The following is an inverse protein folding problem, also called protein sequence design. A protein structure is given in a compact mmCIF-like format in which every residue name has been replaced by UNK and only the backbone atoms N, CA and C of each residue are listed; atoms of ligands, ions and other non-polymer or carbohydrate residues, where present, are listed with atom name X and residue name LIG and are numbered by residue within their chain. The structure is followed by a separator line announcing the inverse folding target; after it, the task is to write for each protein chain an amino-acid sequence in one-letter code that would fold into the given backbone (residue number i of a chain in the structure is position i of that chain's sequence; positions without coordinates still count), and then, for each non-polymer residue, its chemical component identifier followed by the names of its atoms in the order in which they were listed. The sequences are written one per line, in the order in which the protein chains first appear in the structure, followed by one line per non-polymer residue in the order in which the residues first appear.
data_IF_503278167787
#
_entry.id   IF_503278167787
#
_cell.length_a   1.000
_cell.length_b   1.000
_cell.length_c   1.000
_cell.angle_alpha   90.00
_cell.angle_beta   90.00
_cell.angle_gamma   90.00
#
_symmetry.space_group_name_H-M   'P 1'
#
loop_
_entity.id
_entity.type
_entity.pdbx_description
1 polymer ?
#
# COMPACT_ATOMS: atom_id res chain seq x y z
N UNK A 1 11.39 10.51 14.10
CA UNK A 1 12.28 9.82 13.89
C UNK A 1 12.70 9.01 13.22
N UNK A 2 11.11 8.03 12.74
CA UNK A 2 10.65 7.11 12.60
C UNK A 2 11.36 5.89 13.92
N UNK A 3 11.74 5.72 14.51
CA UNK A 3 12.07 4.70 15.79
C UNK A 3 10.99 4.49 16.26
N UNK A 4 10.61 3.29 16.90
CA UNK A 4 9.80 2.70 17.74
C UNK A 4 11.22 2.61 18.93
N UNK A 5 10.59 3.22 19.97
CA UNK A 5 11.54 3.00 21.57
C UNK A 5 10.29 2.32 22.37
N UNK A 6 10.33 1.43 23.52
CA UNK A 6 9.77 1.39 24.45
C UNK A 6 10.97 1.22 26.05
N UNK A 7 10.40 1.83 26.55
CA UNK A 7 11.34 1.57 28.00
C UNK A 7 10.22 0.29 29.19
N UNK A 8 10.73 -0.41 30.07
CA UNK A 8 9.88 -0.62 30.99
C UNK A 8 11.06 -1.66 31.93
N UNK A 9 10.08 -1.82 32.95
CA UNK A 9 11.29 -2.74 33.67
C UNK A 9 10.63 -3.86 34.53
N UNK A 10 10.66 -4.61 34.91
CA UNK A 10 10.11 -6.32 35.10
C UNK A 10 11.10 -6.41 36.31
N UNK A 11 10.33 -7.36 37.61
CA UNK A 11 10.91 -7.55 38.95
C UNK A 11 10.23 -9.35 39.16
N UNK A 12 11.62 -9.61 38.41
CA UNK A 12 11.59 -11.14 39.09
C UNK A 12 11.16 -11.58 40.52
N UNK A 13 10.15 -12.91 40.21
CA UNK A 13 10.16 -13.59 42.35
C UNK A 13 11.38 -13.52 42.52
N UNK A 14 12.44 -13.43 42.62
CA UNK A 14 13.55 -12.86 43.62
C UNK A 14 13.51 -11.49 44.29
N UNK A 15 12.88 -10.79 43.71
CA UNK A 15 12.84 -9.72 43.89
C UNK A 15 13.91 -8.63 43.05
N UNK A 16 14.75 -9.16 42.05
CA UNK A 16 15.64 -8.80 40.99
C UNK A 16 15.08 -7.99 40.56
N UNK A 17 15.25 -6.17 40.17
CA UNK A 17 14.72 -5.21 39.27
C UNK A 17 15.61 -6.01 37.85
N UNK A 18 14.72 -6.19 36.41
CA UNK A 18 15.65 -5.89 35.23
C UNK A 18 14.36 -4.83 34.63
N UNK A 19 15.69 -3.88 34.51
CA UNK A 19 15.21 -2.85 33.29
C UNK A 19 15.58 -3.11 31.75
N UNK A 20 14.50 -2.72 30.71
CA UNK A 20 14.71 -2.88 29.25
C UNK A 20 14.60 -1.82 28.57
N UNK A 21 15.99 -1.54 27.62
CA UNK A 21 15.07 -0.47 26.45
C UNK A 21 15.25 -1.24 25.14
N UNK A 22 13.89 -1.36 24.53
CA UNK A 22 13.43 -2.18 23.24
C UNK A 22 13.88 -0.69 22.07
N UNK A 23 14.67 -0.96 21.26
CA UNK A 23 14.51 0.02 19.82
C UNK A 23 14.35 -0.63 18.89
N UNK A 24 13.42 -0.39 17.38
CA UNK A 24 13.08 -0.72 16.62
C UNK A 24 13.10 0.22 15.55
N UNK A 25 13.71 0.07 14.10
CA UNK A 25 13.27 1.40 12.77
C UNK A 25 12.89 0.37 11.48
N UNK A 26 12.12 0.56 10.63
CA UNK A 26 12.71 -0.24 9.25
C UNK A 26 13.08 1.47 8.42
N UNK A 27 14.16 1.27 7.57
CA UNK A 27 15.09 1.51 6.95
C UNK A 27 14.56 2.91 6.13
N UNK A 28 14.63 4.23 6.10
CA UNK A 28 14.21 4.88 5.43
C UNK A 28 15.40 4.81 4.40
N UNK A 29 16.65 4.55 4.40
CA UNK A 29 17.88 4.55 3.86
C UNK A 29 18.10 3.20 2.36
N UNK A 30 17.66 2.00 3.11
CA UNK A 30 17.02 1.41 2.30
C UNK A 30 16.36 0.16 2.96
N UNK A 31 15.37 0.20 1.81
CA UNK A 31 13.36 0.06 1.76
C UNK A 31 13.72 -1.35 2.28
N UNK A 32 14.44 -2.45 1.93
CA UNK A 32 14.47 -3.83 2.35
C UNK A 32 15.35 -4.25 3.65
N UNK A 33 15.40 -3.22 4.46
CA UNK A 33 16.29 -3.61 5.93
C UNK A 33 15.51 -2.99 7.18
N UNK A 34 15.31 -3.96 8.09
CA UNK A 34 14.69 -3.65 9.51
C UNK A 34 15.84 -4.09 10.52
N UNK A 35 15.88 -2.94 11.71
CA UNK A 35 16.46 -3.20 12.95
C UNK A 35 15.99 -3.02 14.18
N UNK A 36 16.16 -4.12 14.89
CA UNK A 36 16.10 -4.11 15.90
C UNK A 36 17.12 -4.21 17.36
N UNK A 37 16.59 -3.29 18.67
CA UNK A 37 18.02 -3.46 19.21
C UNK A 37 17.29 -3.42 20.64
N UNK A 38 18.16 -4.39 21.93
CA UNK A 38 17.62 -4.46 23.03
C UNK A 38 18.45 -4.34 23.95
N UNK A 39 18.38 -3.63 24.91
CA UNK A 39 19.22 -3.24 25.88
C UNK A 39 18.23 -3.68 27.36
N UNK A 40 19.48 -4.63 28.28
CA UNK A 40 18.94 -4.91 29.16
C UNK A 40 19.86 -4.90 30.34
N UNK A 41 19.89 -4.80 31.70
CA UNK A 41 20.69 -4.33 33.20
C UNK A 41 19.64 -4.81 33.76
N UNK A 42 20.68 -5.02 35.07
CA UNK A 42 19.82 -5.67 36.55
C UNK A 42 19.90 -3.92 37.25
N UNK A 43 19.51 -3.93 38.73
CA UNK A 43 19.40 -2.42 39.42
C UNK A 43 20.50 -3.07 40.14
N UNK A 44 20.70 -4.85 40.68
CA UNK A 44 21.87 -5.40 41.62
C UNK A 44 21.51 -6.80 41.41
N UNK A 45 22.43 -7.50 41.11
CA UNK A 45 22.66 -9.00 41.57
C UNK A 45 22.32 -9.47 39.83
N UNK A 46 22.42 -11.04 39.52
CA UNK A 46 22.51 -11.07 38.06
C UNK A 46 21.04 -12.18 37.88
N UNK A 47 20.72 -12.03 37.13
CA UNK A 47 19.71 -12.70 36.40
C UNK A 47 20.23 -13.27 34.83
N UNK A 48 19.52 -14.82 34.38
CA UNK A 48 19.54 -15.44 33.40
C UNK A 48 18.55 -14.72 32.71
N UNK A 49 19.21 -14.25 31.66
CA UNK A 49 17.83 -13.65 30.22
C UNK A 49 17.96 -14.54 29.38
N UNK A 50 16.83 -15.40 28.59
CA UNK A 50 16.34 -15.86 27.65
C UNK A 50 16.02 -15.01 26.51
N UNK A 51 16.30 -15.35 25.33
CA UNK A 51 15.62 -14.33 24.05
C UNK A 51 15.21 -15.27 23.21
N UNK A 52 14.00 -15.38 22.45
CA UNK A 52 14.25 -16.32 21.40
C UNK A 52 13.49 -15.00 20.47
N UNK A 53 14.31 -15.21 18.56
CA UNK A 53 13.55 -14.14 18.08
C UNK A 53 13.91 -15.46 16.69
N UNK A 54 13.65 -14.90 15.54
CA UNK A 54 13.95 -15.73 14.24
C UNK A 54 12.82 -14.70 13.07
N UNK A 55 12.69 -16.12 11.97
CA UNK A 55 12.07 -15.66 10.80
C UNK A 55 10.57 -16.77 11.00
N UNK A 56 9.60 -16.23 10.87
CA UNK A 56 8.36 -17.25 11.12
C UNK A 56 6.98 -17.15 9.84
N UNK A 57 7.65 -17.97 8.69
CA UNK A 57 6.51 -18.13 8.14
C UNK A 57 5.13 -18.96 8.04
N UNK A 58 4.59 -19.20 9.74
CA UNK A 58 3.33 -19.72 10.19
C UNK A 58 2.38 -18.69 10.28
N UNK A 59 2.80 -17.61 9.83
CA UNK A 59 1.88 -16.30 9.78
C UNK A 59 0.88 -16.55 8.95
N UNK A 60 -0.55 -16.12 9.09
CA UNK A 60 -1.73 -16.33 8.74
C UNK A 60 -2.40 -14.86 7.88
N UNK A 61 -2.35 -14.54 7.04
CA UNK A 61 -3.78 -13.38 6.35
C UNK A 61 -5.63 -13.74 6.99
N UNK A 62 -5.82 -12.88 8.11
CA UNK A 62 -7.41 -13.27 8.40
C UNK A 62 -7.58 -14.71 8.29
N UNK A 63 -6.35 -15.43 9.11
CA UNK A 63 -6.46 -17.19 9.67
C UNK A 63 -6.13 -18.11 8.30
N UNK A 64 -5.82 -17.46 7.09
CA UNK A 64 -5.49 -18.29 6.12
C UNK A 64 -4.27 -17.77 5.90
N UNK A 65 -3.52 -19.16 5.48
CA UNK A 65 -1.96 -19.57 5.17
C UNK A 65 -1.72 -18.88 3.75
N UNK A 66 -1.22 -17.72 3.21
CA UNK A 66 -1.19 -17.76 1.92
C UNK A 66 0.57 -18.47 1.15
N UNK A 67 1.32 -18.77 2.36
CA UNK A 67 2.87 -18.87 2.09
C UNK A 67 2.81 -20.50 2.22
N UNK A 68 3.46 -21.13 1.14
CA UNK A 68 4.38 -22.54 0.48
C UNK A 68 5.12 -23.01 1.63
N UNK A 69 5.31 -24.07 1.70
CA UNK A 69 6.23 -24.20 2.73
C UNK A 69 7.69 -24.04 2.50
N UNK A 70 8.12 -23.22 3.35
CA UNK A 70 9.59 -22.43 3.32
C UNK A 70 10.66 -23.24 3.42
N UNK A 71 11.91 -23.31 2.27
CA UNK A 71 12.99 -23.64 2.69
C UNK A 71 13.96 -22.88 3.85
N UNK A 72 14.34 -23.15 4.90
CA UNK A 72 15.07 -23.26 5.77
C UNK A 72 16.59 -22.82 5.79
N UNK A 73 17.17 -21.76 6.59
CA UNK A 73 18.78 -22.44 6.29
C UNK A 73 19.15 -21.84 7.98
N UNK A 74 19.95 -21.86 8.52
CA UNK A 74 21.32 -21.55 9.41
C UNK A 74 22.78 -21.63 8.12
N UNK A 75 23.14 -20.29 8.13
CA UNK A 75 24.49 -20.62 7.60
C UNK A 75 25.77 -20.25 9.07
N UNK A 76 26.62 -20.71 8.09
CA UNK A 76 27.96 -21.02 9.38
C UNK A 76 28.10 -19.80 9.75
N UNK A 77 28.08 -18.66 9.14
CA UNK A 77 28.06 -17.66 10.23
C UNK A 77 27.19 -16.86 11.15
N UNK A 78 26.08 -17.77 11.27
CA UNK A 78 25.19 -17.41 12.17
C UNK A 78 23.59 -17.08 11.56
N UNK A 79 23.69 -16.64 10.05
CA UNK A 79 23.11 -15.95 9.59
C UNK A 79 21.48 -16.73 9.36
N UNK A 80 20.72 -16.78 9.21
CA UNK A 80 19.18 -17.10 9.73
C UNK A 80 18.44 -17.04 7.91
N UNK A 81 18.50 -17.85 7.34
CA UNK A 81 17.32 -17.56 5.84
C UNK A 81 15.94 -18.65 6.04
N UNK A 82 14.95 -17.70 5.26
CA UNK A 82 13.76 -18.41 4.98
C UNK A 82 13.35 -17.82 3.73
N UNK A 83 13.22 -19.02 2.86
CA UNK A 83 12.68 -18.84 1.29
C UNK A 83 11.18 -19.69 1.60
N UNK A 84 10.65 -18.80 0.92
CA UNK A 84 9.34 -19.72 0.25
C UNK A 84 8.04 -18.97 -0.91
N UNK A 85 7.28 -19.68 -1.14
CA UNK A 85 6.67 -18.68 -2.76
C UNK A 85 4.93 -18.48 -2.12
N UNK A 86 4.28 -17.88 -2.10
CA UNK A 86 3.08 -17.34 -2.16
C UNK A 86 1.82 -18.58 -2.98
N UNK A 87 0.78 -18.76 -2.28
CA UNK A 87 0.34 -20.29 -3.08
C UNK A 87 -0.41 -20.09 -4.04
N UNK A 88 -0.76 -18.55 -4.61
CA UNK A 88 -1.65 -17.77 -5.80
C UNK A 88 -0.98 -17.47 -6.23
N UNK A 89 -0.36 -16.09 -6.12
CA UNK A 89 0.29 -15.07 -6.58
C UNK A 89 1.33 -15.21 -7.29
N UNK A 90 2.21 -16.88 -6.58
CA UNK A 90 3.40 -17.27 -7.11
C UNK A 90 4.88 -15.90 -6.77
N UNK A 91 4.42 -15.18 -5.99
CA UNK A 91 5.30 -14.26 -5.93
C UNK A 91 6.80 -15.19 -5.16
N UNK A 92 7.85 -15.42 -5.27
CA UNK A 92 9.30 -15.98 -4.25
C UNK A 92 9.30 -14.70 -3.04
N UNK A 93 9.70 -14.98 -2.09
CA UNK A 93 10.04 -14.27 -0.40
C UNK A 93 11.60 -15.07 -0.55
N UNK A 94 12.03 -14.22 0.26
CA UNK A 94 13.36 -13.95 0.79
C UNK A 94 13.31 -12.91 1.98
N UNK A 95 13.58 -13.81 2.87
CA UNK A 95 13.79 -12.89 4.03
C UNK A 95 15.11 -13.61 5.11
N UNK A 96 15.93 -12.75 5.50
CA UNK A 96 17.30 -13.24 5.70
C UNK A 96 17.22 -12.28 7.51
N UNK A 97 17.76 -12.94 8.39
CA UNK A 97 18.08 -12.30 9.46
C UNK A 97 19.61 -12.47 10.17
N UNK A 98 20.00 -12.01 10.71
CA UNK A 98 21.27 -11.87 11.68
C UNK A 98 20.79 -11.30 13.24
N UNK A 99 21.59 -12.26 13.85
CA UNK A 99 21.70 -11.97 15.31
C UNK A 99 22.72 -11.58 15.94
N UNK A 100 22.93 -10.35 16.79
CA UNK A 100 24.38 -10.18 17.72
C UNK A 100 24.26 -10.15 18.97
N UNK A 101 24.98 -10.66 19.97
CA UNK A 101 25.13 -10.47 21.34
C UNK A 101 24.84 -11.71 21.91
N UNK A 102 25.25 -12.30 23.12
CA UNK A 102 25.57 -13.47 23.72
C UNK A 102 25.31 -15.08 23.37
N UNK A 103 25.02 -15.44 23.55
CA UNK A 103 25.24 -17.23 23.41
C UNK A 103 23.98 -17.60 22.72
N UNK A 104 24.46 -17.90 21.11
CA UNK A 104 23.26 -18.16 20.67
C UNK A 104 22.72 -19.87 19.86
N UNK A 105 22.15 -20.52 19.89
CA UNK A 105 21.66 -21.71 20.03
C UNK A 105 20.41 -21.27 18.69
N UNK A 106 20.70 -21.84 17.36
CA UNK A 106 19.68 -21.92 15.97
C UNK A 106 18.95 -23.50 16.38
N UNK A 107 17.55 -22.87 15.86
CA UNK A 107 17.02 -24.17 15.26
C UNK A 107 15.93 -23.75 14.21
N UNK A 108 16.00 -25.11 13.45
CA UNK A 108 14.91 -25.16 12.04
C UNK A 108 14.14 -25.73 13.07
N UNK A 109 12.61 -25.22 12.38
CA UNK A 109 11.32 -25.86 12.66
C UNK A 109 10.88 -26.24 11.58
N UNK A 110 9.65 -26.75 11.41
CA UNK A 110 8.66 -27.11 9.98
C UNK A 110 8.65 -25.17 9.31
N UNK A 111 8.11 -24.47 9.51
CA UNK A 111 7.88 -23.24 8.97
C UNK A 111 8.66 -21.71 9.60
N UNK A 112 9.34 -22.20 10.72
CA UNK A 112 10.41 -20.72 10.60
C UNK A 112 12.05 -21.50 11.34
N UNK A 113 12.64 -20.35 11.62
CA UNK A 113 14.05 -20.43 11.79
C UNK A 113 14.00 -19.54 13.17
N UNK A 114 14.66 -19.96 14.16
CA UNK A 114 15.16 -19.15 15.03
C UNK A 114 16.01 -19.19 15.73
N UNK A 115 16.92 -18.03 16.69
CA UNK A 115 18.02 -18.22 17.41
C UNK A 115 17.27 -17.96 18.75
N UNK A 116 18.01 -18.32 19.71
CA UNK A 116 17.35 -18.61 21.46
C UNK A 116 18.79 -18.33 21.83
N UNK A 117 19.13 -16.99 22.38
CA UNK A 117 19.78 -16.59 22.95
C UNK A 117 19.67 -16.70 24.66
N UNK A 118 21.09 -16.56 25.14
CA UNK A 118 21.09 -17.37 26.17
C UNK A 118 22.10 -16.10 27.01
N UNK A 119 22.01 -14.98 28.18
CA UNK A 119 22.77 -14.44 28.72
C UNK A 119 22.49 -14.12 30.23
N UNK A 120 23.24 -14.01 31.09
CA UNK A 120 23.58 -13.47 32.21
C UNK A 120 23.50 -12.23 32.44
N UNK A 121 22.42 -11.68 32.59
CA UNK A 121 22.73 -9.83 32.94
C UNK A 121 22.73 -9.87 34.34
N UNK A 122 23.74 -8.68 34.51
CA UNK A 122 23.93 -8.07 35.50
C UNK A 122 24.31 -6.45 35.51
N UNK A 123 24.43 -5.21 36.27
CA UNK A 123 24.33 -4.02 36.08
C UNK A 123 25.28 -2.92 34.99
N UNK A 124 26.15 -4.14 34.40
CA UNK A 124 26.76 -3.97 33.03
C UNK A 124 26.05 -3.80 31.92
N UNK A 125 24.95 -4.50 32.03
CA UNK A 125 23.66 -5.23 31.42
C UNK A 125 24.22 -5.93 29.81
N UNK A 126 23.59 -6.07 28.93
CA UNK A 126 24.02 -6.91 28.08
C UNK A 126 22.76 -5.96 26.63
N UNK A 127 23.63 -6.25 25.37
CA UNK A 127 22.69 -5.34 24.38
C UNK A 127 22.76 -6.80 23.47
N UNK A 128 21.64 -6.47 22.41
CA UNK A 128 21.10 -7.90 21.80
C UNK A 128 20.92 -7.41 20.20
N UNK A 129 21.11 -7.49 19.00
CA UNK A 129 20.62 -6.49 17.86
C UNK A 129 20.49 -7.94 16.90
N UNK A 130 19.51 -7.40 16.39
CA UNK A 130 18.91 -8.20 15.25
C UNK A 130 18.85 -7.09 13.87
N UNK A 131 18.62 -7.72 12.68
CA UNK A 131 19.12 -6.94 11.61
C UNK A 131 18.11 -8.32 10.34
N UNK A 132 17.51 -7.74 9.88
CA UNK A 132 16.19 -8.45 8.88
C UNK A 132 15.90 -7.62 7.49
N UNK A 133 16.27 -8.60 6.90
CA UNK A 133 15.90 -8.15 5.60
C UNK A 133 14.70 -8.91 4.20
N UNK A 134 14.05 -8.35 3.70
CA UNK A 134 13.33 -8.75 2.96
C UNK A 134 13.06 -8.28 1.99
N UNK A 135 13.66 -9.59 0.51
CA UNK A 135 13.08 -9.45 -0.80
C UNK A 135 12.16 -10.29 -1.44
N UNK A 136 11.29 -9.42 -2.50
CA UNK A 136 10.61 -10.35 -3.24
C UNK A 136 10.68 -10.69 -4.48
N UNK A 137 10.58 -11.64 -5.35
CA UNK A 137 10.38 -11.16 -6.59
C UNK A 137 9.68 -10.70 -7.99
N UNK A 138 8.66 -9.66 -7.00
CA UNK A 138 8.04 -8.53 -7.56
C UNK A 138 9.04 -7.15 -7.33
N UNK A 139 10.04 -7.19 -6.40
CA UNK A 139 10.98 -6.02 -6.19
C UNK A 139 11.26 -5.09 -7.67
N UNK A 140 11.37 -4.17 -7.86
CA UNK A 140 11.71 -2.88 -9.14
C UNK A 140 13.03 -3.48 -9.70
N UNK A 141 13.91 -3.58 -9.11
CA UNK A 141 15.14 -4.05 -9.07
C UNK A 141 15.33 -5.41 -9.46
N UNK A 142 14.23 -5.97 -9.36
CA UNK A 142 14.21 -7.26 -10.34
C UNK A 142 13.25 -8.05 -11.42
N UNK A 143 13.15 -6.90 -12.06
CA UNK A 143 11.74 -6.57 -13.13
C UNK A 143 12.71 -7.45 -14.47
N UNK A 144 14.01 -7.13 -14.63
CA UNK A 144 14.74 -7.78 -15.39
C UNK A 144 15.29 -9.30 -15.57
N UNK A 145 14.50 -10.21 -14.60
CA UNK A 145 14.66 -11.19 -14.60
C UNK A 145 15.79 -11.96 -13.91
N UNK A 146 17.19 -11.72 -13.50
CA UNK A 146 18.09 -12.66 -12.98
C UNK A 146 18.47 -11.94 -11.56
N UNK A 147 18.15 -11.59 -10.42
CA UNK A 147 18.15 -11.78 -9.73
C UNK A 147 18.38 -13.01 -8.53
N UNK A 148 19.11 -13.23 -7.50
CA UNK A 148 19.47 -14.26 -6.34
C UNK A 148 18.92 -13.17 -5.29
N UNK A 149 17.45 -13.19 -5.04
CA UNK A 149 16.62 -12.53 -3.66
C UNK A 149 17.44 -13.27 -3.09
N UNK A 150 17.73 -14.35 -2.80
CA UNK A 150 18.07 -15.19 -1.55
C UNK A 150 19.78 -14.86 -1.01
N UNK A 151 20.42 -14.54 -1.99
CA UNK A 151 21.77 -14.08 -2.27
C UNK A 151 22.04 -12.61 -1.14
N UNK A 152 20.99 -11.70 -1.98
CA UNK A 152 21.03 -10.54 -1.64
C UNK A 152 20.08 -10.35 -0.65
N UNK A 153 19.50 -11.04 -0.13
CA UNK A 153 19.14 -10.91 1.44
C UNK A 153 19.94 -11.40 2.99
N UNK A 154 20.49 -12.46 2.16
CA UNK A 154 21.50 -12.53 3.52
C UNK A 154 23.07 -11.92 3.43
N UNK A 155 23.30 -11.46 2.16
CA UNK A 155 24.68 -10.27 2.09
C UNK A 155 24.39 -8.79 2.95
N UNK A 156 23.13 -8.15 2.33
CA UNK A 156 22.06 -7.11 3.18
C UNK A 156 22.16 -7.30 4.49
N UNK A 157 21.78 -8.73 5.25
CA UNK A 157 22.18 -9.10 6.92
C UNK A 157 23.12 -8.97 7.31
N UNK A 158 24.11 -9.60 6.38
CA UNK A 158 25.72 -9.50 6.95
C UNK A 158 26.75 -8.02 7.26
N UNK A 159 26.01 -7.58 6.12
CA UNK A 159 26.59 -5.81 5.40
C UNK A 159 25.98 -5.15 7.27
N UNK A 160 24.92 -5.13 7.11
CA UNK A 160 23.77 -4.42 8.18
C UNK A 160 24.77 -5.07 9.40
N UNK A 161 24.54 -5.81 9.97
CA UNK A 161 25.00 -6.72 11.16
C UNK A 161 27.11 -6.38 11.71
N UNK A 162 27.44 -6.29 10.75
CA UNK A 162 28.89 -5.77 10.53
C UNK A 162 28.83 -3.93 10.91
N UNK A 163 27.98 -3.26 10.48
CA UNK A 163 27.82 -1.98 10.77
C UNK A 163 26.90 -1.23 11.77
N UNK A 164 26.16 -2.26 12.63
CA UNK A 164 25.41 -1.93 13.90
C UNK A 164 24.47 -1.34 14.16
N UNK A 165 23.27 -1.45 14.59
CA UNK A 165 22.22 -0.58 14.86
C UNK A 165 22.28 0.87 14.76
N UNK A 166 22.96 1.66 15.70
CA UNK A 166 23.34 2.70 15.48
C UNK A 166 23.82 3.64 14.23
N UNK A 167 24.59 3.08 13.50
CA UNK A 167 24.69 3.38 12.35
C UNK A 167 23.99 3.65 10.96
N UNK A 168 23.28 2.44 11.00
CA UNK A 168 21.79 1.95 10.57
C UNK A 168 20.87 3.59 10.53
N UNK A 169 20.85 3.50 11.73
CA UNK A 169 19.99 4.44 12.37
C UNK A 169 19.70 5.55 11.85
N UNK A 170 21.43 6.28 12.15
CA UNK A 170 21.78 7.41 11.97
C UNK A 170 21.36 7.90 9.98
N UNK A 171 21.63 7.17 9.41
CA UNK A 171 20.99 6.80 7.92
C UNK A 171 19.64 7.18 7.47
N UNK A 172 18.87 6.36 8.71
CA UNK A 172 17.50 6.46 7.96
C UNK A 172 16.81 7.42 8.92
N UNK A 173 17.19 8.23 9.80
CA UNK A 173 17.11 9.25 10.57
C UNK A 173 17.84 10.01 9.56
N UNK A 174 18.57 10.63 8.82
CA UNK A 174 19.19 11.62 8.16
C UNK A 174 18.07 11.34 6.84
N UNK A 175 17.55 10.39 6.15
CA UNK A 175 16.38 10.63 5.64
C UNK A 175 15.48 10.97 6.17
N UNK A 176 15.06 10.43 6.94
CA UNK A 176 13.52 11.04 7.56
C UNK A 176 13.96 12.05 8.05
N UNK A 177 14.81 12.80 8.43
CA UNK A 177 15.40 14.11 8.36
C UNK A 177 14.88 15.21 7.64
N UNK A 178 15.84 14.91 6.37
CA UNK A 178 15.63 15.91 5.07
C UNK A 178 14.15 15.64 4.59
N UNK A 179 13.37 14.61 4.81
CA UNK A 179 11.72 14.81 4.47
C UNK A 179 11.24 15.28 5.33
N UNK A 180 11.04 15.48 6.54
CA UNK A 180 10.52 16.41 7.61
C UNK A 180 10.82 17.69 7.54
N UNK A 181 12.08 18.46 7.05
CA UNK A 181 12.18 19.50 6.72
C UNK A 181 11.68 20.36 5.42
N UNK A 182 11.02 19.53 4.89
CA UNK A 182 10.74 19.50 3.39
C UNK A 182 9.14 20.23 3.74
N UNK A 183 8.76 19.04 4.76
CA UNK A 183 7.16 19.32 5.03
C UNK A 183 6.64 19.84 6.51
N UNK A 184 7.47 19.98 7.39
CA UNK A 184 6.92 20.36 8.95
C UNK A 184 7.11 21.71 8.97
N UNK A 185 7.37 22.12 7.96
CA UNK A 185 7.92 23.99 8.02
C UNK A 185 6.47 24.94 7.87
N UNK A 186 5.67 24.51 7.43
CA UNK A 186 4.22 24.81 6.75
C UNK A 186 3.07 25.10 8.25
N UNK A 187 3.06 23.71 9.22
CA UNK A 187 1.98 23.71 10.06
C UNK A 187 2.35 24.35 11.10
N UNK A 188 1.98 25.69 11.81
CA UNK A 188 1.83 26.31 13.09
C UNK A 188 0.47 26.27 13.75
N UNK A 189 0.63 25.62 14.71
CA UNK A 189 -0.29 25.73 15.67
C UNK A 189 0.46 26.38 17.49
N UNK A 190 -0.90 27.17 17.77
CA UNK A 190 -0.68 27.03 19.31
C UNK A 190 -1.45 25.89 20.38
N UNK A 191 -1.52 24.89 19.48
CA UNK A 191 -2.08 23.82 19.88
C UNK A 191 -0.99 22.96 19.44
N UNK A 192 -0.26 22.21 20.55
CA UNK A 192 0.88 20.93 20.75
C UNK A 192 0.14 19.88 19.66
N UNK A 193 -1.15 19.11 20.57
CA UNK A 193 -2.00 18.24 20.22
C UNK A 193 -2.33 18.30 18.80
N UNK A 194 -3.03 19.43 17.74
CA UNK A 194 -3.13 19.45 16.63
C UNK A 194 -1.94 19.53 15.58
N UNK A 195 -0.60 20.40 16.02
CA UNK A 195 0.18 20.02 15.73
C UNK A 195 0.80 18.69 15.03
N UNK A 196 1.15 17.97 16.09
CA UNK A 196 1.34 16.38 16.76
C UNK A 196 0.55 15.67 16.15
N UNK A 197 -0.67 15.90 15.77
CA UNK A 197 -1.78 14.75 15.07
C UNK A 197 -1.54 15.18 13.37
N UNK A 198 -1.22 16.55 12.79
CA UNK A 198 -1.08 16.63 11.46
C UNK A 198 0.52 16.35 11.13
N UNK A 199 1.61 16.32 11.96
CA UNK A 199 2.64 15.83 11.95
C UNK A 199 2.59 14.06 11.65
N UNK A 200 1.89 13.02 12.49
CA UNK A 200 1.35 12.27 12.56
C UNK A 200 0.83 11.41 11.07
N UNK A 201 -0.11 12.23 11.02
CA UNK A 201 -0.90 12.16 9.54
C UNK A 201 -0.52 12.25 8.64
N UNK A 202 0.67 13.40 8.38
CA UNK A 202 1.92 13.54 7.32
C UNK A 202 3.15 12.00 7.08
N UNK A 203 3.36 12.00 8.19
CA UNK A 203 4.21 10.71 8.40
C UNK A 203 3.55 9.22 7.96
N UNK A 204 2.26 8.81 8.54
CA UNK A 204 1.51 8.45 7.91
C UNK A 204 1.16 7.67 6.13
N UNK A 205 1.05 9.07 5.59
CA UNK A 205 0.91 9.44 4.28
C UNK A 205 2.29 8.99 3.29
N UNK A 206 3.16 9.43 4.15
CA UNK A 206 4.78 8.88 3.59
C UNK A 206 4.95 7.85 3.54
N UNK A 207 4.60 6.90 4.91
CA UNK A 207 5.42 5.37 4.75
C UNK A 207 4.55 3.96 4.27
N UNK A 208 3.55 5.04 4.07
CA UNK A 208 2.08 4.27 3.48
C UNK A 208 2.41 3.85 2.03
N UNK A 209 3.25 5.19 1.38
CA UNK A 209 2.53 5.17 -0.10
C UNK A 209 4.42 4.83 -0.54
N UNK A 210 3.99 3.85 -1.96
CA UNK A 210 5.49 3.44 -2.43
C UNK A 210 5.87 4.88 -3.39
N UNK A 211 7.26 5.18 -3.33
CA UNK A 211 7.68 6.41 -4.20
C UNK A 211 8.45 5.94 -5.17
N UNK A 212 9.29 4.63 -4.84
CA UNK A 212 9.68 4.35 -6.10
C UNK A 212 9.11 3.23 -7.11
N UNK A 213 7.61 2.49 -6.76
CA UNK A 213 7.12 1.47 -7.61
C UNK A 213 6.34 2.44 -7.96
N UNK A 214 5.40 2.24 -9.05
CA UNK A 214 4.25 2.61 -9.73
C UNK A 214 3.47 1.73 -10.33
N UNK A 215 4.02 0.31 -9.70
CA UNK A 215 2.94 -1.02 -9.91
C UNK A 215 1.76 -1.32 -8.73
N UNK A 216 2.16 -0.48 -7.77
CA UNK A 216 1.44 -0.19 -5.86
C UNK A 216 0.73 0.81 -5.92
N UNK A 217 -0.20 1.22 -5.49
CA UNK A 217 -1.47 1.85 -5.29
C UNK A 217 -1.09 1.93 -4.04
N UNK A 218 -1.94 2.82 -2.81
CA UNK A 218 -1.93 2.87 -1.59
C UNK A 218 -3.16 2.21 -0.81
N UNK A 219 -3.19 0.95 0.33
CA UNK A 219 -4.27 0.48 1.07
C UNK A 219 -4.52 0.96 1.48
N UNK A 220 -6.03 1.17 1.75
CA UNK A 220 -7.15 2.17 1.89
C UNK A 220 -6.75 2.36 3.50
N UNK A 221 -5.88 1.42 4.98
CA UNK A 221 -5.19 1.51 6.36
C UNK A 221 -3.75 1.58 6.16
N UNK A 222 -3.31 1.85 4.98
CA UNK A 222 -1.85 1.34 4.75
C UNK A 222 -1.49 0.22 4.38
N UNK A 223 -0.32 -0.54 5.38
CA UNK A 223 0.01 -1.57 5.67
C UNK A 223 0.25 -1.91 7.13
N UNK A 224 -0.69 -1.37 7.93
CA UNK A 224 -0.64 -1.40 9.36
C UNK A 224 -1.67 -2.57 10.12
N UNK A 225 -2.34 -3.38 9.27
CA UNK A 225 -3.31 -4.08 9.49
C UNK A 225 -3.67 -5.14 8.63
N UNK A 226 -4.28 -6.33 8.78
CA UNK A 226 -5.07 -7.16 7.94
C UNK A 226 -6.29 -6.47 6.98
N UNK A 227 -6.69 -5.47 7.82
CA UNK A 227 -8.08 -4.90 7.18
C UNK A 227 -7.88 -4.53 5.78
N UNK A 228 -8.96 -4.85 4.52
CA UNK A 228 -8.45 -4.11 3.15
C UNK A 228 -6.79 -4.76 2.60
N UNK A 229 -6.50 -5.14 3.32
CA UNK A 229 -5.50 -6.25 2.10
C UNK A 229 -4.18 -5.37 1.96
N UNK A 230 -4.23 -4.76 2.04
CA UNK A 230 -3.56 -3.39 1.30
C UNK A 230 -3.73 -3.02 -0.13
N UNK A 231 -5.25 -3.49 -0.37
CA UNK A 231 -5.64 -2.94 -1.73
C UNK A 231 -6.00 -1.99 -1.73
N UNK A 232 -6.41 -1.23 -3.32
CA UNK A 232 -7.02 0.21 -3.39
C UNK A 232 -8.33 0.40 -3.83
N UNK A 233 -8.84 1.38 -3.55
CA UNK A 233 -10.03 1.87 -3.35
C UNK A 233 -9.62 3.45 -3.74
N UNK A 234 -11.04 4.03 -4.11
CA UNK A 234 -11.05 5.25 -4.54
C UNK A 234 -10.42 6.44 -3.70
N UNK A 235 -10.19 5.74 -2.07
CA UNK A 235 -9.63 6.95 -1.11
C UNK A 235 -8.38 7.42 -1.69
N UNK A 236 -7.50 7.09 -2.66
CA UNK A 236 -6.07 7.53 -3.25
C UNK A 236 -6.88 8.65 -3.94
N UNK A 237 -7.85 8.40 -4.87
CA UNK A 237 -8.11 9.61 -5.97
C UNK A 237 -8.99 10.93 -4.96
N UNK A 238 -9.48 10.53 -4.32
CA UNK A 238 -10.63 11.65 -3.62
C UNK A 238 -9.86 12.40 -2.49
N UNK A 239 -9.43 11.47 -1.37
CA UNK A 239 -8.87 12.00 -0.21
C UNK A 239 -7.43 12.04 -0.17
N UNK A 240 -6.58 11.10 -0.41
CA UNK A 240 -5.09 10.82 -0.27
C UNK A 240 -4.59 11.94 -1.63
N UNK A 241 -4.31 11.74 -3.11
CA UNK A 241 -3.85 12.14 -3.81
C UNK A 241 -3.84 14.16 -3.71
N UNK A 242 -5.02 14.52 -3.33
CA UNK A 242 -4.37 15.77 -3.28
C UNK A 242 -3.22 16.17 -2.44
N UNK A 243 -3.18 15.56 -1.30
CA UNK A 243 -2.06 15.73 -0.76
C UNK A 243 -0.66 15.74 -1.39
N UNK A 244 -0.33 14.57 -2.17
CA UNK A 244 1.08 14.38 -3.13
C UNK A 244 1.09 15.05 -4.28
N UNK A 245 -0.23 15.53 -4.74
CA UNK A 245 -0.27 16.79 -5.70
C UNK A 245 0.16 17.82 -5.70
N UNK A 246 0.19 18.94 -4.25
CA UNK A 246 0.42 19.75 -3.69
C UNK A 246 1.76 19.94 -2.79
N UNK A 247 2.20 18.73 -2.60
CA UNK A 247 3.14 18.70 -1.73
C UNK A 247 4.83 17.60 -2.22
N UNK A 248 4.17 16.89 -3.49
CA UNK A 248 5.38 15.80 -4.17
C UNK A 248 4.40 15.21 -5.32
N UNK A 249 4.61 16.15 -6.10
CA UNK A 249 3.75 15.45 -7.87
C UNK A 249 4.13 14.42 -7.96
N UNK A 250 5.21 14.54 -8.12
CA UNK A 250 6.16 13.11 -8.62
C UNK A 250 5.49 11.67 -7.60
N UNK A 251 5.31 12.05 -6.39
CA UNK A 251 4.43 10.59 -5.98
C UNK A 251 2.88 10.45 -6.63
N UNK A 252 2.18 11.48 -6.65
CA UNK A 252 0.95 11.62 -7.25
C UNK A 252 1.01 11.38 -8.53
N UNK A 253 1.75 11.76 -9.34
CA UNK A 253 2.12 11.35 -10.86
C UNK A 253 2.35 9.30 -10.96
N UNK A 254 2.86 9.05 -10.11
CA UNK A 254 3.44 7.69 -10.14
C UNK A 254 2.06 6.87 -9.39
N UNK A 255 1.02 7.25 -8.91
CA UNK A 255 -0.20 6.80 -8.52
C UNK A 255 -1.01 6.85 -9.45
N UNK A 256 -0.97 7.70 -10.72
CA UNK A 256 -1.87 8.01 -11.36
C UNK A 256 -1.18 6.70 -12.72
N UNK A 257 0.19 6.47 -12.33
CA UNK A 257 0.51 5.87 -13.57
C UNK A 257 -0.11 4.58 -12.97
N UNK A 258 0.20 3.74 -11.81
CA UNK A 258 -0.83 2.69 -10.69
C UNK A 258 -1.90 2.77 -11.88
N UNK A 259 -2.85 3.75 -11.68
CA UNK A 259 -3.88 3.38 -12.91
C UNK A 259 -4.31 3.26 -13.87
N UNK A 260 -2.89 3.96 -14.70
CA UNK A 260 -2.86 3.55 -16.16
C UNK A 260 -2.15 2.12 -16.38
N UNK A 261 -1.98 1.61 -15.60
CA UNK A 261 -1.22 0.00 -15.57
C UNK A 261 -2.64 -0.95 -15.30
N UNK A 262 -3.96 -0.22 -14.33
CA UNK A 262 -4.97 -0.85 -14.75
C UNK A 262 -6.23 -1.15 -15.68
N UNK A 263 -5.73 -0.15 -16.89
CA UNK A 263 -6.54 0.19 -17.79
C UNK A 263 -7.26 -1.02 -18.29
N UNK A 264 -6.12 -2.15 -19.00
CA UNK A 264 -6.72 -3.07 -19.34
C UNK A 264 -7.47 -3.87 -18.39
N UNK A 265 -7.41 -4.21 -17.49
CA UNK A 265 -7.98 -4.98 -16.35
C UNK A 265 -9.59 -3.92 -16.49
N UNK A 266 -9.89 -2.85 -16.66
CA UNK A 266 -10.87 -2.31 -16.49
C UNK A 266 -11.41 -2.26 -17.53
N UNK A 267 -10.97 -2.29 -18.88
CA UNK A 267 -11.36 -2.70 -19.72
C UNK A 267 -11.99 -4.10 -19.89
N UNK A 268 -11.64 -5.34 -19.55
CA UNK A 268 -11.88 -6.60 -19.69
C UNK A 268 -13.41 -6.18 -18.52
N UNK A 269 -13.27 -5.53 -17.93
CA UNK A 269 -14.13 -5.45 -16.88
C UNK A 269 -15.86 -5.04 -17.34
N UNK A 270 -15.16 -3.89 -17.74
CA UNK A 270 -16.69 -3.16 -18.96
C UNK A 270 -17.37 -4.55 -19.91
N UNK A 271 -16.28 -4.85 -20.58
CA UNK A 271 -16.83 -5.69 -21.22
C UNK A 271 -17.39 -7.13 -20.54
N UNK A 272 -17.25 -7.55 -19.87
CA UNK A 272 -17.36 -8.53 -18.50
C UNK A 272 -19.09 -8.56 -18.16
N UNK A 273 -19.44 -6.70 -17.74
CA UNK A 273 -20.83 -6.69 -17.75
C UNK A 273 -21.69 -5.88 -19.25
N UNK A 274 -21.12 -6.13 -20.12
CA UNK A 274 -21.72 -5.78 -21.87
C UNK A 274 -21.56 -3.98 -21.39
N UNK A 275 -20.15 -3.98 -21.12
CA UNK A 275 -20.09 -2.07 -21.06
C UNK A 275 -18.88 -2.14 -22.28
N UNK A 276 -19.27 -0.59 -22.62
CA UNK A 276 -17.86 0.08 -23.19
C UNK A 276 -16.80 0.46 -22.74
N UNK A 277 -15.68 0.86 -23.27
CA UNK A 277 -14.26 1.50 -22.24
C UNK A 277 -13.93 0.94 -20.99
N UNK A 278 -13.49 1.69 -20.18
CA UNK A 278 -12.86 1.32 -18.89
C UNK A 278 -13.83 1.73 -18.05
N UNK A 279 -14.33 0.24 -16.84
CA UNK A 279 -14.98 0.53 -15.73
C UNK A 279 -13.79 -0.05 -14.55
N UNK A 280 -12.92 1.04 -13.96
CA UNK A 280 -12.32 0.05 -13.10
C UNK A 280 -12.99 -0.39 -12.23
N UNK A 281 -11.81 -1.58 -11.49
CA UNK A 281 -11.90 -2.29 -10.25
C UNK A 281 -12.35 -1.20 -9.07
N UNK A 282 -13.64 -1.60 -8.34
CA UNK A 282 -13.80 -0.99 -6.87
C UNK A 282 -12.77 -1.81 -6.11
N UNK A 283 -12.24 -2.56 -6.30
CA UNK A 283 -10.82 -3.51 -5.49
C UNK A 283 -10.03 -3.72 -6.47
N UNK A 284 -8.62 -2.84 -6.02
CA UNK A 284 -7.26 -3.19 -7.14
C UNK A 284 -6.47 -3.54 -6.27
N UNK A 285 -5.57 -4.86 -6.59
CA UNK A 285 -4.45 -5.38 -6.15
C UNK A 285 -3.37 -5.03 -7.03
N UNK A 286 -3.09 -6.15 -7.40
CA UNK A 286 -2.06 -5.76 -8.44
C UNK A 286 -2.31 -5.40 -9.51
N UNK A 287 -1.06 -4.99 -10.73
CA UNK A 287 -2.08 -4.45 -11.89
C UNK A 287 -2.33 -5.14 -12.93
N UNK A 288 -1.75 -6.44 -12.51
CA UNK A 288 -2.53 -7.80 -13.95
C UNK A 288 -3.72 -8.19 -12.97
N UNK A 289 -4.28 -7.89 -11.90
CA UNK A 289 -5.01 -8.92 -11.32
C UNK A 289 -7.08 -8.11 -11.59
N UNK A 290 -6.95 -7.38 -12.27
CA UNK A 290 -8.24 -6.74 -12.70
C UNK A 290 -9.08 -6.67 -11.06
N UNK A 291 -10.52 -6.83 -11.18
CA UNK A 291 -11.20 -6.47 -9.87
C UNK A 291 -11.22 -7.72 -8.95
N UNK A 292 -10.97 -7.07 -7.39
CA UNK A 292 -10.46 -8.15 -6.58
C UNK A 292 -11.40 -8.15 -5.42
N UNK A 293 -12.18 -7.58 -5.69
CA UNK A 293 -13.22 -7.68 -4.83
C UNK A 293 -14.01 -9.04 -4.46
N UNK A 294 -14.20 -9.32 -3.28
CA UNK A 294 -14.88 -11.07 -3.36
C UNK A 294 -16.12 -10.79 -3.83
N UNK A 295 -16.44 -11.53 -4.50
CA UNK A 295 -18.06 -11.30 -5.12
C UNK A 295 -18.94 -11.60 -4.00
N UNK A 296 -18.60 -12.91 -2.86
CA UNK A 296 -19.13 -13.29 -1.69
C UNK A 296 -18.58 -12.48 -0.18
N UNK A 297 -19.28 -11.95 0.52
CA UNK A 297 -18.69 -11.41 1.81
C UNK A 297 -18.54 -12.33 3.13
N UNK A 298 -18.11 -12.17 4.23
CA UNK A 298 -18.43 -13.10 5.27
C UNK A 298 -19.27 -13.66 5.49
N UNK A 299 -19.26 -14.83 6.28
CA UNK A 299 -20.21 -15.86 7.11
C UNK A 299 -20.93 -14.61 8.02
N UNK A 300 -22.53 -14.70 7.69
CA UNK A 300 -23.15 -13.52 9.20
C UNK A 300 -23.33 -14.76 10.13
N UNK A 301 -22.76 -14.87 11.07
CA UNK A 301 -22.56 -15.91 12.19
C UNK A 301 -23.87 -16.20 13.40
N UNK A 302 -24.74 -15.35 12.76
CA UNK A 302 -26.03 -15.66 13.22
C UNK A 302 -27.24 -16.38 12.55
N UNK A 303 -26.85 -16.16 11.21
CA UNK A 303 -27.89 -16.23 10.34
C UNK A 303 -27.58 -17.52 9.70
N UNK A 304 -26.05 -18.10 9.13
CA UNK A 304 -25.15 -19.07 8.81
C UNK A 304 -25.30 -18.28 7.10
N UNK A 305 -25.93 -17.48 7.20
CA UNK A 305 -26.31 -17.25 5.31
C UNK A 305 -24.77 -16.37 5.03
N UNK A 306 -24.24 -16.51 3.49
CA UNK A 306 -22.90 -15.63 2.86
C UNK A 306 -23.82 -14.83 1.94
N UNK A 307 -23.64 -13.68 2.36
CA UNK A 307 -24.62 -12.32 1.40
C UNK A 307 -23.45 -12.31 0.05
N UNK A 308 -23.98 -12.14 -1.10
CA UNK A 308 -23.45 -11.47 -2.23
C UNK A 308 -22.85 -10.17 -1.85
N UNK A 309 -21.75 -9.85 -2.32
CA UNK A 309 -20.65 -8.57 -2.06
C UNK A 309 -21.16 -7.87 -3.21
N UNK A 310 -21.93 -6.66 -3.56
CA UNK A 310 -22.48 -6.14 -5.12
C UNK A 310 -21.11 -4.85 -5.35
N UNK A 311 -20.31 -4.58 -4.29
CA UNK A 311 -19.23 -3.73 -4.57
C UNK A 311 -18.47 -3.56 -5.77
N UNK A 312 -18.03 -4.79 -5.66
CA UNK A 312 -17.03 -5.03 -7.01
C UNK A 312 -18.03 -4.86 -8.73
N UNK A 313 -19.32 -4.60 -8.59
CA UNK A 313 -20.11 -5.11 -9.29
C UNK A 313 -21.18 -3.71 -9.70
N UNK A 314 -21.43 -2.80 -8.78
CA UNK A 314 -22.68 -1.81 -9.20
C UNK A 314 -21.56 -0.62 -8.39
N UNK A 315 -21.02 -0.90 -7.32
CA UNK A 315 -19.68 0.53 -7.35
C UNK A 315 -19.06 1.15 -8.22
N UNK A 316 -19.33 2.37 -8.94
CA UNK A 316 -18.97 2.43 -10.53
C UNK A 316 -18.49 3.47 -10.25
N UNK A 317 -18.18 4.77 -9.30
CA UNK A 317 -18.14 5.68 -9.44
C UNK A 317 -16.88 6.19 -9.47
N UNK A 318 -15.63 5.31 -8.94
CA UNK A 318 -14.33 5.18 -9.03
C UNK A 318 -13.73 5.37 -10.34
N UNK A 319 -14.49 4.78 -11.22
CA UNK A 319 -14.17 5.20 -12.82
C UNK A 319 -14.19 7.08 -13.04
N UNK A 320 -15.20 7.63 -12.54
CA UNK A 320 -15.04 8.95 -12.83
C UNK A 320 -14.21 9.61 -11.82
N UNK A 321 -13.83 9.36 -10.56
CA UNK A 321 -13.23 9.70 -9.34
C UNK A 321 -11.76 9.52 -10.18
N UNK A 322 -11.01 8.14 -10.60
CA UNK A 322 -9.70 8.30 -11.48
C UNK A 322 -9.47 9.44 -12.37
N UNK A 323 -10.73 9.82 -13.09
CA UNK A 323 -10.47 10.49 -14.40
C UNK A 323 -10.60 11.96 -13.49
N UNK A 324 -11.50 12.33 -12.49
CA UNK A 324 -11.38 13.57 -12.43
C UNK A 324 -9.58 13.82 -10.88
N UNK A 325 -9.50 13.02 -10.31
CA UNK A 325 -8.23 12.73 -9.84
C UNK A 325 -6.93 13.00 -11.15
N UNK A 326 -7.07 12.52 -12.67
CA UNK A 326 -5.95 12.69 -13.75
C UNK A 326 -6.36 14.05 -13.66
N UNK A 327 -7.31 14.87 -13.89
CA UNK A 327 -7.24 16.18 -14.20
C UNK A 327 -7.39 17.19 -12.85
N UNK A 328 -7.28 17.10 -11.99
CA UNK A 328 -6.69 17.61 -10.86
C UNK A 328 -5.34 17.64 -10.98
N UNK A 329 -4.32 16.54 -11.26
CA UNK A 329 -3.49 16.22 -11.23
C UNK A 329 -2.68 17.12 -12.36
N UNK A 330 -3.19 17.30 -13.38
CA UNK A 330 -2.48 18.08 -14.40
C UNK A 330 -3.08 19.43 -14.38
N UNK A 331 -3.88 20.28 -13.34
CA UNK A 331 -4.49 21.25 -13.43
C UNK A 331 -3.45 22.25 -12.60
N UNK A 332 -2.82 21.49 -11.62
CA UNK A 332 -2.18 21.84 -10.62
C UNK A 332 -0.71 21.84 -11.56
N UNK A 333 -0.35 20.67 -12.10
CA UNK A 333 1.33 20.48 -12.80
C UNK A 333 1.49 20.87 -13.47
N UNK A 334 0.56 20.74 -14.35
CA UNK A 334 0.95 21.18 -15.98
C UNK A 334 1.54 20.34 -16.76
N UNK A 335 1.62 18.66 -16.26
CA UNK A 335 2.37 18.11 -16.98
C UNK A 335 1.58 17.01 -18.04
N UNK A 336 1.72 18.06 -18.94
CA UNK A 336 1.52 17.66 -20.74
C UNK A 336 1.81 16.47 -20.93
N UNK A 337 3.48 15.88 -20.81
CA UNK A 337 3.45 14.54 -21.22
C UNK A 337 2.94 13.57 -20.81
N UNK A 338 2.38 13.63 -18.94
CA UNK A 338 1.60 12.44 -18.62
C UNK A 338 0.30 12.49 -19.36
N UNK A 339 -0.26 13.80 -19.44
CA UNK A 339 -1.47 13.72 -20.08
C UNK A 339 -1.80 13.00 -21.47
N UNK A 340 -0.39 13.48 -22.37
CA UNK A 340 -0.34 12.51 -23.39
C UNK A 340 -0.28 11.15 -23.51
N UNK A 341 0.94 10.73 -22.74
CA UNK A 341 1.23 9.36 -22.76
C UNK A 341 -0.08 8.54 -22.15
N UNK A 342 -0.80 9.22 -20.95
CA UNK A 342 -1.36 7.63 -20.25
C UNK A 342 -2.63 9.11 -20.03
N UNK A 343 -2.51 10.30 -19.16
CA UNK A 343 -4.17 10.68 -19.08
C UNK A 343 -5.18 10.79 -19.41
N UNK A 344 -5.10 11.35 -21.15
CA UNK A 344 -6.13 11.85 -21.95
C UNK A 344 -6.47 9.83 -22.65
N UNK A 345 -6.01 9.12 -22.45
CA UNK A 345 -6.87 8.00 -22.54
C UNK A 345 -7.76 7.34 -21.10
N UNK A 346 -7.57 7.32 -20.11
CA UNK A 346 -8.08 7.28 -19.06
C UNK A 346 -9.28 7.99 -19.14
N UNK A 347 -9.28 9.34 -19.32
CA UNK A 347 -10.40 10.07 -19.40
C UNK A 347 -11.46 9.48 -20.27
N UNK A 348 -10.87 9.54 -21.77
CA UNK A 348 -11.85 9.18 -23.20
C UNK A 348 -12.11 7.76 -22.84
N UNK A 349 -11.84 6.85 -22.31
CA UNK A 349 -12.11 5.09 -21.88
C UNK A 349 -13.44 5.38 -20.93
N UNK A 350 -12.90 6.12 -19.24
CA UNK A 350 -13.97 6.08 -18.80
C UNK A 350 -15.17 7.02 -19.08
N UNK A 351 -15.08 8.08 -19.85
CA UNK A 351 -15.95 8.62 -20.55
C UNK A 351 -16.92 7.71 -21.65
N UNK A 352 -16.66 6.81 -22.41
CA UNK A 352 -17.03 5.75 -23.36
C UNK A 352 -17.84 4.62 -22.42
N UNK A 353 -17.00 4.13 -21.00
CA UNK A 353 -18.16 3.65 -19.91
C UNK A 353 -19.29 4.36 -19.57
N UNK A 354 -19.02 5.17 -19.08
CA UNK A 354 -20.27 6.08 -18.52
C UNK A 354 -21.28 6.02 -19.96
N UNK A 355 -21.21 6.53 -21.18
CA UNK A 355 -21.51 6.97 -22.32
C UNK A 355 -22.62 5.46 -22.70
N UNK A 356 -22.15 3.80 -21.85
CA UNK A 356 -22.86 2.59 -22.03
C UNK A 356 -23.52 2.67 -21.13
N UNK A 357 -23.24 3.08 -20.02
CA UNK A 357 -23.86 2.71 -19.06
C UNK A 357 -25.12 3.49 -18.27
N UNK A 358 -25.28 4.98 -18.85
CA UNK A 358 -26.48 6.00 -18.88
C UNK A 358 -27.09 5.38 -19.86
N UNK A 359 -29.01 4.94 -19.21
CA UNK A 359 -29.96 4.59 -20.10
C UNK A 359 -30.16 5.72 -20.86
N UNK A 360 -31.35 5.28 -21.77
CA UNK A 360 -31.65 6.14 -22.93
C UNK A 360 -32.20 7.53 -21.78
N UNK A 361 -32.95 7.67 -20.70
CA UNK A 361 -33.68 8.69 -20.73
C UNK A 361 -32.45 9.51 -19.66
N UNK A 362 -31.43 9.01 -19.58
CA UNK A 362 -30.50 9.81 -18.83
C UNK A 362 -29.99 9.61 -17.17
N UNK A 363 -30.83 8.45 -17.06
CA UNK A 363 -30.67 7.99 -15.98
C UNK A 363 -29.63 6.90 -15.40
N UNK A 364 -28.77 6.53 -14.22
CA UNK A 364 -27.99 6.00 -14.03
C UNK A 364 -28.54 5.26 -12.29
N UNK A 365 -28.94 3.72 -13.34
CA UNK A 365 -29.51 2.54 -12.54
C UNK A 365 -28.78 1.85 -11.34
N UNK A 366 -29.40 1.18 -10.50
CA UNK A 366 -28.93 0.23 -10.02
C UNK A 366 -26.75 0.38 -9.62
N UNK A 367 -27.27 1.00 -8.33
CA UNK A 367 -25.64 1.65 -8.02
C UNK A 367 -25.08 1.56 -6.60
N UNK A 368 -24.23 1.62 -6.39
CA UNK A 368 -23.81 1.89 -4.73
C UNK A 368 -23.19 3.33 -4.61
N UNK A 369 -23.31 4.11 -3.74
CA UNK A 369 -22.40 5.47 -3.92
C UNK A 369 -21.74 5.17 -2.42
N UNK A 370 -21.35 6.62 -2.15
CA UNK A 370 -20.09 6.84 -0.54
C UNK A 370 -21.18 6.10 0.37
N UNK A 371 -22.14 5.96 0.63
CA UNK A 371 -23.28 5.77 1.11
C UNK A 371 -23.28 3.93 1.10
N UNK A 372 -22.08 3.51 1.55
CA UNK A 372 -22.56 1.77 1.09
C UNK A 372 -23.31 0.88 1.83
N UNK A 373 -24.12 1.41 2.81
CA UNK A 373 -25.02 1.40 3.39
C UNK A 373 -26.52 0.94 2.64
N UNK A 374 -26.19 1.73 1.62
CA UNK A 374 -27.38 1.79 0.51
C UNK A 374 -27.27 1.22 -1.08
N UNK A 375 -27.37 0.18 -1.23
CA UNK A 375 -27.27 -0.48 -2.38
C UNK A 375 -28.42 -0.39 -3.19
N UNK A 376 -27.96 -0.65 -4.43
CA UNK A 376 -29.57 -0.42 -5.77
C UNK A 376 -29.80 0.78 -5.90
N UNK A 377 -29.38 2.02 -5.90
CA UNK A 377 -29.92 3.10 -6.03
C UNK A 377 -29.79 3.65 -7.15
N UNK A 378 -30.86 4.12 -7.47
CA UNK A 378 -31.33 5.03 -9.30
C UNK A 378 -30.38 6.45 -8.66
N UNK A 379 -29.95 6.60 -9.84
CA UNK A 379 -29.43 8.04 -9.55
C UNK A 379 -28.77 8.76 -8.66
N UNK A 380 -28.10 8.16 -7.99
CA UNK A 380 -27.03 8.49 -6.59
C UNK A 380 -26.40 9.98 -7.44
N UNK A 381 -26.69 10.93 -6.54
CA UNK A 381 -26.26 12.56 -6.76
C UNK A 381 -24.86 12.43 -6.89
N UNK A 382 -23.20 11.72 -5.81
CA UNK A 382 -22.45 11.48 -6.26
C UNK A 382 -21.76 11.18 -7.37
N UNK A 383 -22.19 9.84 -7.74
CA UNK A 383 -22.22 8.90 -9.35
C UNK A 383 -22.38 9.73 -10.18
N UNK A 384 -23.93 10.61 -10.27
CA UNK A 384 -24.02 11.14 -11.15
C UNK A 384 -23.21 11.97 -11.65
N UNK A 385 -23.10 13.11 -10.52
CA UNK A 385 -22.31 14.71 -10.72
C UNK A 385 -20.60 14.09 -11.40
N UNK A 386 -20.21 13.01 -10.96
CA UNK A 386 -18.69 12.48 -11.12
C UNK A 386 -18.85 12.09 -12.57
N UNK A 387 -19.83 11.50 -12.83
CA UNK A 387 -20.22 10.89 -14.23
C UNK A 387 -20.28 12.18 -15.54
N UNK A 388 -21.01 12.93 -15.14
CA UNK A 388 -21.27 14.17 -15.55
C UNK A 388 -19.75 14.98 -15.92
N UNK A 389 -19.35 15.52 -14.39
CA UNK A 389 -17.72 16.01 -15.08
C UNK A 389 -16.86 14.67 -15.60
N UNK A 390 -16.68 13.57 -15.49
CA UNK A 390 -15.90 12.54 -16.75
C UNK A 390 -16.33 12.61 -18.24
N UNK A 391 -17.36 13.27 -18.47
CA UNK A 391 -18.24 13.13 -19.91
C UNK A 391 -17.87 14.24 -20.27
N UNK A 392 -17.59 15.27 -19.34
CA UNK A 392 -17.30 16.75 -19.89
C UNK A 392 -16.14 17.30 -20.11
N UNK A 393 -15.23 15.95 -19.38
CA UNK A 393 -13.49 16.54 -19.47
C UNK A 393 -13.15 15.89 -20.78
N UNK A 394 -13.86 15.11 -21.21
CA UNK A 394 -13.61 14.54 -23.17
C UNK A 394 -13.09 15.54 -23.46
N UNK A 395 -13.86 16.84 -24.01
CA UNK A 395 -13.56 18.44 -24.84
C UNK A 395 -12.30 18.72 -24.29
N UNK A 396 -12.05 18.76 -22.87
CA UNK A 396 -10.93 19.33 -22.61
C UNK A 396 -9.29 18.42 -22.80
N UNK A 397 -9.41 17.60 -23.18
CA UNK A 397 -8.28 16.43 -22.70
C UNK A 397 -7.89 15.79 -24.39
N UNK A 398 -9.21 16.17 -25.39
CA UNK A 398 -8.85 16.09 -27.06
C UNK A 398 -7.33 16.57 -27.35
N UNK A 399 -7.19 17.78 -26.81
CA UNK A 399 -5.37 18.81 -27.35
C UNK A 399 -4.43 17.47 -26.59
N UNK A 400 -4.31 16.38 -25.79
CA UNK A 400 -3.60 15.69 -25.43
C UNK A 400 -3.47 14.49 -26.16
N UNK A 401 -4.52 13.93 -26.88
CA UNK A 401 -5.17 12.71 -27.72
C UNK A 401 -3.51 12.42 -28.54
N UNK A 402 -3.24 11.06 -28.30
CA UNK A 402 -1.89 10.74 -29.37
C UNK A 402 -2.27 10.45 -30.71
N UNK A 403 -1.78 10.41 -31.61
CA UNK A 403 -1.86 9.58 -33.03
C UNK A 403 -2.40 8.37 -32.82
N UNK A 404 -1.49 7.71 -32.19
CA UNK A 404 -1.51 6.26 -31.81
C UNK A 404 -3.36 5.80 -31.14
N UNK A 405 -3.55 7.08 -30.50
CA UNK A 405 -5.15 6.78 -29.64
C UNK A 405 -6.41 7.36 -31.05
N UNK A 406 -5.86 8.63 -31.86
CA UNK A 406 -6.87 8.94 -33.19
C UNK A 406 -6.85 7.42 -34.29
N UNK A 407 -5.67 6.76 -34.21
CA UNK A 407 -5.83 5.30 -35.39
C UNK A 407 -6.63 4.38 -34.44
N UNK A 408 -6.36 4.27 -33.18
CA UNK A 408 -7.55 3.46 -32.50
C UNK A 408 -8.71 3.15 -31.90
N UNK A 409 -9.13 4.53 -31.57
CA UNK A 409 -10.08 5.26 -31.76
C UNK A 409 -10.86 5.95 -32.44
N UNK A 410 -12.23 6.08 -32.54
CA UNK A 410 -13.01 7.50 -33.22
C UNK A 410 -13.55 8.81 -32.05
N UNK A 411 -12.52 9.21 -32.01
CA UNK A 411 -11.98 10.52 -31.32
C UNK A 411 -13.09 11.64 -31.31
N UNK A 412 -13.74 12.05 -32.35
CA UNK A 412 -14.33 12.74 -32.89
C UNK A 412 -15.98 11.90 -32.41
N UNK A 413 -16.43 11.00 -32.48
CA UNK A 413 -17.79 10.31 -32.18
C UNK A 413 -17.72 10.07 -30.65
N UNK A 414 -16.64 9.92 -29.81
CA UNK A 414 -16.68 9.99 -28.58
C UNK A 414 -16.96 10.81 -27.92
N UNK A 415 -16.25 12.13 -28.94
CA UNK A 415 -16.61 13.26 -27.82
C UNK A 415 -18.20 13.91 -28.38
N UNK A 416 -18.76 14.04 -29.31
CA UNK A 416 -19.96 13.60 -29.73
C UNK A 416 -20.98 13.70 -28.70
N UNK A 417 -20.57 12.03 -28.81
CA UNK A 417 -21.51 10.86 -27.62
C UNK A 417 -21.60 11.03 -26.42
N UNK A 418 -20.00 11.78 -25.57
CA UNK A 418 -20.03 11.78 -24.75
C UNK A 418 -20.82 13.21 -23.78
N UNK A 419 -20.61 14.53 -24.69
CA UNK A 419 -21.24 15.72 -24.78
C UNK A 419 -22.33 15.24 -24.61
N UNK A 420 -23.41 14.59 -25.41
CA UNK A 420 -24.80 14.16 -25.64
C UNK A 420 -25.11 13.56 -24.40
N UNK A 421 -24.36 12.47 -23.69
CA UNK A 421 -24.91 11.92 -22.78
C UNK A 421 -24.45 12.98 -22.01
N UNK A 422 -23.85 13.38 -21.48
CA UNK A 422 -23.80 14.52 -20.41
C UNK A 422 -25.06 15.92 -20.50
N UNK A 423 -25.52 16.00 -21.84
CA UNK A 423 -26.62 17.15 -21.77
C UNK A 423 -27.99 15.87 -21.01
N UNK A 424 -28.15 14.71 -21.32
CA UNK A 424 -28.77 14.24 -21.37
C UNK A 424 -28.82 13.70 -19.77
N UNK A 425 -27.80 13.56 -19.10
CA UNK A 425 -27.43 12.96 -17.81
C UNK A 425 -28.56 13.44 -16.69
N UNK A 426 -29.50 12.88 -16.02
CA UNK A 426 -29.99 13.83 -14.91
C UNK A 426 -29.00 13.83 -13.93
N UNK A 427 -29.33 14.85 -13.07
CA UNK A 427 -28.49 15.55 -12.12
C UNK A 427 -29.57 15.87 -11.17
N UNK A 428 -29.54 14.75 -10.07
CA UNK A 428 -30.01 15.08 -8.23
C UNK A 428 -30.03 16.95 -8.74
N UNK A 429 -31.13 17.23 -7.78
CA UNK A 429 -31.32 18.72 -7.10
C UNK A 429 -31.71 18.63 -5.26
N UNK A 430 -30.88 19.31 -4.72
CA UNK A 430 -31.20 19.12 -3.61
C UNK A 430 -32.52 18.94 -3.38
N UNK A 431 -33.44 18.57 -1.98
CA UNK A 431 -34.82 18.76 -1.82
C UNK A 431 -34.61 19.95 -0.91
N UNK A 432 -35.72 21.10 -1.11
CA UNK A 432 -35.87 22.31 -0.40
C UNK A 432 -36.19 22.35 1.26
#
# INVERSE_FOLDING_TARGET
TGEYERVFSYRTNRGITVCFKIRAFVSAADKHLAAWRMEARTESGNVKLRIVTGIDASVTNSGVQHLGVPERRVYRDGVMGLYTRTLHSEVDIAVAAAVCGGNIAYTADRRSVTADISEIIGENGAVIEKFTAYHTSRDIEYADGDTDIRSNCTDLVRIAAGRGYECLFEESFAVRNEWAKLHNDTIYSDNEIFENALRFAEYHLDIMTSKDDNRVGIGAKGMSGEGYKGHSYWDTEIFILPYFIFTEPQTARRLLEYRYMLLEGAMDKAKKYGYEGAMYPWEAAWITDGETCPEYGDLDLLTGEVRRNLMGEIEVHISADIAYAVWQYYIVTGDREFMKKMGAEIVLLTAMFWCSRVTEDGSILDVIGPDEYKDRVDNNAYTNYMAYRNLKLVSSVIQFVSEKLYKKYDIKKIAERAERTAELLYLPEPDE
#
